data_IF_767089472951
#
_entry.id   IF_767089472951
#
_cell.length_a   1.000
_cell.length_b   1.000
_cell.length_c   1.000
_cell.angle_alpha   90.00
_cell.angle_beta   90.00
_cell.angle_gamma   90.00
#
_symmetry.space_group_name_H-M   'P 1'
#
loop_
_entity.id
_entity.type
_entity.pdbx_description
1 polymer ?
#
# COMPACT_ATOMS: atom_id res chain seq x y z
N UNK A 1 -13.60 -17.07 -30.80
CA UNK A 1 -13.32 -18.01 -32.43
C UNK A 1 -12.00 -19.04 -32.13
N UNK A 2 -12.76 -20.44 -32.48
CA UNK A 2 -11.97 -21.75 -32.22
C UNK A 2 -11.50 -22.27 -33.74
N UNK A 3 -10.23 -22.46 -34.38
CA UNK A 3 -10.26 -22.39 -35.16
C UNK A 3 -9.56 -24.31 -35.38
N UNK A 4 -9.69 -25.16 -36.13
CA UNK A 4 -8.75 -25.96 -36.97
C UNK A 4 -7.59 -25.15 -37.19
N UNK A 5 -5.85 -25.41 -36.99
CA UNK A 5 -4.87 -24.58 -37.64
C UNK A 5 -4.63 -24.82 -38.70
N UNK A 6 -5.10 -25.85 -39.45
CA UNK A 6 -5.27 -26.29 -40.98
C UNK A 6 -5.96 -25.65 -41.77
N UNK A 7 -7.21 -25.36 -41.04
CA UNK A 7 -8.41 -24.30 -42.02
C UNK A 7 -8.29 -23.17 -41.62
N UNK A 8 -7.90 -22.82 -40.85
CA UNK A 8 -7.21 -21.62 -40.31
C UNK A 8 -6.50 -20.59 -41.24
N UNK A 9 -5.38 -21.46 -41.86
CA UNK A 9 -4.23 -20.84 -42.48
C UNK A 9 -4.75 -21.23 -43.94
N UNK A 10 -5.86 -21.93 -44.09
CA UNK A 10 -6.17 -22.26 -45.74
C UNK A 10 -7.33 -21.32 -45.80
N UNK A 11 -7.94 -20.92 -44.90
CA UNK A 11 -9.44 -19.49 -45.12
C UNK A 11 -8.63 -18.73 -44.82
N UNK A 12 -7.62 -18.05 -44.30
CA UNK A 12 -6.97 -16.85 -44.64
C UNK A 12 -6.63 -16.25 -45.87
N UNK A 13 -5.62 -17.24 -46.93
CA UNK A 13 -5.31 -17.17 -47.90
C UNK A 13 -6.43 -16.61 -49.10
N UNK A 14 -7.76 -17.03 -48.30
CA UNK A 14 -8.97 -17.15 -49.09
C UNK A 14 -9.79 -15.64 -48.84
N UNK A 15 -9.35 -14.98 -47.67
CA UNK A 15 -9.93 -13.74 -47.24
C UNK A 15 -9.74 -12.61 -48.41
N UNK A 16 -10.72 -12.14 -48.55
CA UNK A 16 -11.16 -10.72 -49.50
C UNK A 16 -11.30 -9.63 -48.46
N UNK A 17 -10.98 -8.48 -49.87
CA UNK A 17 -10.98 -6.95 -48.62
C UNK A 17 -12.87 -6.37 -49.59
N UNK A 18 -13.52 -6.95 -49.85
CA UNK A 18 -14.23 -6.65 -50.66
C UNK A 18 -15.78 -6.43 -50.08
N UNK A 19 -14.98 -5.33 -48.89
CA UNK A 19 -16.39 -4.71 -47.95
C UNK A 19 -16.27 -3.42 -47.78
N UNK A 20 -17.24 -3.01 -47.40
CA UNK A 20 -17.84 -1.51 -46.67
C UNK A 20 -16.61 -0.44 -46.31
N UNK A 21 -15.22 -1.55 -45.62
CA UNK A 21 -14.03 -0.58 -44.97
C UNK A 21 -13.02 -1.25 -45.28
N UNK A 22 -13.20 -2.01 -46.68
CA UNK A 22 -11.83 -2.92 -47.35
C UNK A 22 -11.16 -3.28 -47.23
N UNK A 23 -11.40 -3.88 -45.27
CA UNK A 23 -10.58 -4.40 -44.71
C UNK A 23 -10.67 -6.61 -44.91
N UNK A 24 -9.85 -7.34 -44.19
CA UNK A 24 -9.75 -8.58 -43.99
C UNK A 24 -10.60 -8.54 -42.47
N UNK A 25 -11.79 -9.49 -43.11
CA UNK A 25 -12.61 -9.90 -42.01
C UNK A 25 -12.29 -11.54 -41.36
N UNK A 26 -11.92 -11.28 -40.13
CA UNK A 26 -12.07 -13.08 -39.52
C UNK A 26 -13.12 -13.78 -39.43
N UNK A 27 -14.45 -12.88 -39.53
CA UNK A 27 -15.82 -13.47 -39.16
C UNK A 27 -15.97 -14.09 -41.08
N UNK A 28 -15.21 -13.70 -41.89
CA UNK A 28 -15.35 -13.94 -43.27
C UNK A 28 -15.26 -15.84 -43.54
N UNK A 29 -14.32 -16.19 -42.67
CA UNK A 29 -13.45 -17.75 -42.48
C UNK A 29 -15.10 -18.79 -42.21
N UNK A 30 -16.08 -18.15 -41.14
CA UNK A 30 -17.01 -18.60 -40.75
C UNK A 30 -17.89 -19.20 -42.52
N UNK A 31 -17.92 -18.16 -43.30
CA UNK A 31 -18.53 -18.47 -44.59
C UNK A 31 -18.01 -19.23 -45.87
N UNK A 32 -16.61 -19.64 -45.59
CA UNK A 32 -15.25 -20.07 -46.37
C UNK A 32 -15.56 -21.77 -45.52
N UNK A 33 -15.62 -21.58 -43.91
CA UNK A 33 -16.03 -23.05 -43.62
C UNK A 33 -17.33 -23.32 -44.11
N UNK A 34 -18.67 -22.53 -44.58
CA UNK A 34 -20.10 -23.45 -44.42
C UNK A 34 -19.87 -23.70 -45.97
N UNK A 35 -19.14 -22.99 -46.77
CA UNK A 35 -19.28 -23.37 -48.68
C UNK A 35 -18.21 -24.56 -48.68
N UNK A 36 -17.20 -24.78 -47.76
CA UNK A 36 -16.50 -26.26 -48.02
C UNK A 36 -17.14 -27.13 -47.59
N UNK A 37 -18.33 -27.12 -46.39
CA UNK A 37 -19.39 -28.02 -45.76
C UNK A 37 -17.92 -28.66 -45.02
N UNK A 38 -17.61 -27.89 -43.84
CA UNK A 38 -16.64 -28.22 -42.83
C UNK A 38 -17.61 -27.83 -41.92
N UNK A 39 -17.60 -28.54 -40.80
CA UNK A 39 -18.36 -27.93 -39.56
C UNK A 39 -17.83 -26.78 -39.04
N UNK A 40 -19.11 -25.68 -38.63
CA UNK A 40 -19.17 -24.73 -37.49
C UNK A 40 -20.52 -24.68 -36.47
N UNK A 41 -19.88 -24.53 -35.60
CA UNK A 41 -20.67 -24.44 -34.53
C UNK A 41 -20.39 -23.17 -34.06
N UNK A 42 -21.47 -23.12 -33.24
CA UNK A 42 -22.04 -21.67 -32.31
C UNK A 42 -22.25 -22.07 -31.28
N UNK A 43 -21.10 -20.77 -30.09
CA UNK A 43 -20.89 -21.19 -28.70
C UNK A 43 -21.51 -19.64 -28.05
N UNK A 44 -22.93 -20.28 -27.24
CA UNK A 44 -23.31 -19.14 -26.83
C UNK A 44 -22.78 -18.36 -25.50
N UNK A 45 -22.55 -17.16 -25.60
CA UNK A 45 -21.67 -16.60 -24.50
C UNK A 45 -22.85 -16.25 -23.67
N UNK A 46 -22.51 -16.63 -22.23
CA UNK A 46 -23.85 -16.32 -21.14
C UNK A 46 -23.69 -14.50 -21.10
N UNK A 47 -22.65 -13.87 -21.01
CA UNK A 47 -22.92 -12.28 -21.40
C UNK A 47 -22.18 -11.54 -22.65
N UNK A 48 -23.26 -10.88 -22.87
CA UNK A 48 -22.68 -9.69 -24.49
C UNK A 48 -21.27 -9.04 -23.81
N UNK A 49 -21.43 -8.90 -22.65
CA UNK A 49 -19.71 -8.32 -22.48
C UNK A 49 -18.51 -8.70 -22.70
N UNK A 50 -18.39 -10.07 -23.14
CA UNK A 50 -17.39 -11.04 -23.44
C UNK A 50 -16.81 -10.73 -24.71
N UNK A 51 -17.49 -10.09 -25.85
CA UNK A 51 -17.55 -9.69 -27.05
C UNK A 51 -17.16 -8.03 -26.98
N UNK A 52 -17.15 -7.67 -26.18
CA UNK A 52 -17.07 -6.15 -26.49
C UNK A 52 -15.72 -5.89 -26.20
N UNK A 53 -15.26 -5.14 -27.53
CA UNK A 53 -13.94 -4.32 -27.68
C UNK A 53 -13.50 -3.09 -27.32
N UNK A 54 -12.68 -2.54 -27.53
CA UNK A 54 -12.44 -0.63 -26.98
C UNK A 54 -11.32 -0.12 -28.27
N UNK A 55 -11.97 0.02 -29.25
CA UNK A 55 -11.56 1.22 -30.44
C UNK A 55 -11.12 2.41 -29.77
N UNK A 56 -11.60 2.86 -28.65
CA UNK A 56 -11.50 4.44 -27.98
C UNK A 56 -11.19 4.38 -26.95
N UNK A 57 -10.88 5.98 -26.27
CA UNK A 57 -10.51 6.09 -24.86
C UNK A 57 -12.35 5.82 -24.27
N UNK A 58 -12.95 6.28 -24.79
CA UNK A 58 -14.73 5.94 -23.96
C UNK A 58 -15.30 4.94 -24.09
N UNK A 59 -14.58 3.78 -25.12
CA UNK A 59 -15.10 2.72 -24.63
C UNK A 59 -14.23 1.61 -23.69
N UNK A 60 -12.95 1.91 -23.53
CA UNK A 60 -12.24 1.46 -22.69
C UNK A 60 -12.42 2.04 -21.33
N UNK A 61 -13.16 2.96 -20.86
CA UNK A 61 -13.39 3.62 -19.70
C UNK A 61 -14.59 3.15 -19.40
N UNK A 62 -15.86 2.44 -20.86
CA UNK A 62 -16.34 1.54 -20.15
C UNK A 62 -16.49 0.45 -19.66
N UNK A 63 -15.62 -0.49 -20.83
CA UNK A 63 -14.84 -1.75 -19.90
C UNK A 63 -14.42 -1.91 -18.78
N UNK A 64 -13.36 -0.50 -18.49
CA UNK A 64 -13.18 -0.62 -17.04
C UNK A 64 -14.01 -0.78 -15.94
N UNK A 65 -15.46 0.01 -16.56
CA UNK A 65 -16.43 0.14 -15.53
C UNK A 65 -17.01 -1.32 -14.89
N UNK A 66 -17.00 -2.29 -16.55
CA UNK A 66 -17.69 -3.30 -16.43
C UNK A 66 -17.30 -4.30 -15.40
N UNK A 67 -15.50 -4.32 -15.86
CA UNK A 67 -15.10 -5.10 -14.91
C UNK A 67 -14.71 -4.71 -13.56
N UNK A 68 -14.58 -3.46 -12.90
CA UNK A 68 -14.58 -2.68 -12.01
C UNK A 68 -15.87 -3.22 -10.82
N UNK A 69 -17.12 -3.66 -11.77
CA UNK A 69 -18.28 -4.04 -10.92
C UNK A 69 -18.09 -5.55 -11.22
N UNK A 70 -17.86 -5.97 -11.92
CA UNK A 70 -17.86 -7.40 -11.91
C UNK A 70 -16.89 -8.15 -10.00
N UNK A 71 -15.64 -7.02 -10.48
CA UNK A 71 -15.15 -7.24 -8.91
C UNK A 71 -15.17 -7.22 -7.59
N UNK A 72 -15.77 -5.92 -7.79
CA UNK A 72 -17.05 -5.82 -6.75
C UNK A 72 -17.94 -6.39 -6.29
N UNK A 73 -18.55 -6.86 -6.97
CA UNK A 73 -19.58 -8.05 -7.29
C UNK A 73 -19.38 -9.57 -6.68
N UNK A 74 -18.24 -9.63 -7.08
CA UNK A 74 -17.33 -10.98 -6.56
C UNK A 74 -17.12 -10.87 -5.02
N UNK A 75 -16.57 -9.57 -4.88
CA UNK A 75 -16.37 -9.36 -3.28
C UNK A 75 -17.17 -9.51 -2.37
N UNK A 76 -18.69 -8.78 -2.50
CA UNK A 76 -19.76 -8.78 -2.28
C UNK A 76 -20.37 -9.89 -1.66
N UNK A 77 -20.33 -10.89 -2.95
CA UNK A 77 -20.58 -12.19 -2.47
C UNK A 77 -19.75 -13.01 -1.83
N UNK A 78 -18.52 -12.81 -1.71
CA UNK A 78 -17.99 -13.58 -0.89
C UNK A 78 -17.54 -13.17 0.50
N UNK A 79 -18.81 -11.85 1.43
CA UNK A 79 -18.61 -11.43 2.68
C UNK A 79 -18.08 -10.41 2.80
N UNK A 80 -17.44 -9.62 1.96
CA UNK A 80 -16.74 -8.38 1.84
C UNK A 80 -18.16 -7.32 2.13
N UNK A 81 -17.30 -6.46 3.32
CA UNK A 81 -18.35 -5.35 3.25
C UNK A 81 -18.03 -4.37 2.90
N UNK A 82 -18.99 -3.52 1.75
CA UNK A 82 -18.70 -2.48 0.51
C UNK A 82 -19.34 -1.11 0.48
N UNK A 83 -19.75 -0.88 1.70
CA UNK A 83 -20.88 0.66 1.98
C UNK A 83 -21.30 1.23 0.75
N UNK A 84 -20.41 1.64 0.37
CA UNK A 84 -20.22 2.53 -1.01
C UNK A 84 -19.27 2.17 -2.31
N UNK A 85 -20.10 0.79 -3.07
CA UNK A 85 -19.44 0.10 -3.97
C UNK A 85 -18.74 0.94 -5.31
N UNK A 86 -20.08 2.16 -6.08
CA UNK A 86 -19.02 2.66 -6.95
C UNK A 86 -17.97 3.64 -6.42
N UNK A 87 -17.03 3.86 -5.03
CA UNK A 87 -16.41 4.83 -5.00
C UNK A 87 -14.82 4.03 -4.68
N UNK A 88 -15.28 2.65 -4.85
CA UNK A 88 -13.63 1.61 -4.23
C UNK A 88 -13.59 1.70 -5.83
N UNK A 89 -12.09 1.03 -5.80
CA UNK A 89 -11.54 0.53 -6.91
C UNK A 89 -10.55 -1.10 -6.49
N UNK A 90 -10.82 -2.12 -6.45
CA UNK A 90 -10.24 -3.38 -5.81
C UNK A 90 -10.27 -4.25 -7.47
N UNK A 91 -8.20 -4.27 -7.69
CA UNK A 91 -8.37 -5.36 -8.93
C UNK A 91 -8.46 -6.37 -8.84
N UNK A 92 -8.19 -7.04 -10.00
CA UNK A 92 -9.05 -8.74 -9.86
C UNK A 92 -8.00 -9.70 -9.20
N UNK A 93 -6.93 -9.05 -8.99
CA UNK A 93 -5.92 -10.42 -8.36
C UNK A 93 -5.39 -9.77 -6.48
N UNK A 94 -6.12 -8.92 -6.08
CA UNK A 94 -7.04 -8.48 -4.72
C UNK A 94 -7.36 -9.40 -4.16
N UNK A 95 -7.22 -10.05 -2.79
CA UNK A 95 -7.96 -11.49 -1.96
C UNK A 95 -8.13 -10.31 -0.77
N UNK A 96 -9.48 -10.31 -0.08
CA UNK A 96 -9.79 -9.81 0.81
C UNK A 96 -11.04 -10.42 1.57
N UNK A 97 -10.54 -11.04 2.34
CA UNK A 97 -11.10 -12.11 3.93
C UNK A 97 -12.70 -11.11 3.74
N UNK A 98 -13.46 -12.48 4.83
CA UNK A 98 -14.94 -11.67 5.11
C UNK A 98 -14.88 -11.31 6.08
N UNK A 99 -15.56 -10.24 6.52
CA UNK A 99 -16.30 -9.16 7.22
C UNK A 99 -15.40 -8.07 7.47
N UNK A 100 -14.48 -7.93 6.86
CA UNK A 100 -13.52 -6.95 5.74
C UNK A 100 -15.02 -5.74 5.22
N UNK A 101 -13.84 -4.55 6.12
CA UNK A 101 -14.82 -3.38 5.54
C UNK A 101 -14.20 -2.38 4.91
N UNK A 102 -14.19 -1.68 3.67
CA UNK A 102 -13.96 -1.30 2.30
C UNK A 102 -14.43 -0.25 2.45
N UNK A 103 -13.83 0.92 3.11
CA UNK A 103 -15.01 2.23 2.46
C UNK A 103 -14.51 3.36 1.72
N UNK A 104 -15.05 4.18 1.18
CA UNK A 104 -15.19 4.84 -0.33
C UNK A 104 -13.48 5.58 -0.40
N UNK A 105 -13.40 5.27 -1.42
CA UNK A 105 -11.85 6.18 -2.00
C UNK A 105 -10.63 5.19 -2.12
N UNK A 106 -10.92 3.81 -1.42
CA UNK A 106 -9.85 2.77 -1.79
C UNK A 106 -9.46 2.47 -3.12
N UNK A 107 -7.97 2.34 -2.83
CA UNK A 107 -7.76 2.00 -4.12
C UNK A 107 -6.68 0.64 -3.58
N UNK A 108 -7.27 -0.60 -3.67
CA UNK A 108 -6.74 -1.86 -3.81
C UNK A 108 -5.97 -2.51 -4.94
N UNK A 109 -4.82 -2.85 -4.88
CA UNK A 109 -3.92 -3.48 -6.19
C UNK A 109 -3.07 -4.90 -5.46
N UNK A 110 -2.93 -5.86 -6.43
CA UNK A 110 -2.10 -7.23 -5.68
C UNK A 110 -2.43 -7.34 -4.29
N UNK A 111 -2.89 -6.84 -3.66
CA UNK A 111 -2.85 -7.24 -1.88
C UNK A 111 -3.31 -8.38 -1.43
N UNK A 112 -3.08 -8.51 -0.36
CA UNK A 112 -4.09 -10.10 0.28
C UNK A 112 -4.55 -9.08 1.57
N UNK A 113 -5.73 -9.06 2.23
CA UNK A 113 -6.59 -8.85 2.68
C UNK A 113 -6.89 -9.78 4.02
N UNK A 114 -6.70 -9.52 5.26
CA UNK A 114 -7.67 -10.98 6.01
C UNK A 114 -8.92 -10.78 6.41
N UNK A 115 -9.15 -11.40 7.18
CA UNK A 115 -11.35 -11.40 8.07
C UNK A 115 -10.88 -9.84 8.55
N UNK A 116 -12.13 -9.32 8.89
CA UNK A 116 -12.24 -8.66 9.98
C UNK A 116 -11.46 -7.20 9.72
N UNK A 117 -11.01 -6.78 9.01
CA UNK A 117 -10.40 -5.73 8.32
C UNK A 117 -11.30 -4.46 8.60
N UNK A 118 -10.49 -3.08 8.85
CA UNK A 118 -11.19 -1.78 8.40
C UNK A 118 -9.99 -1.21 7.63
N UNK A 119 -10.44 -1.08 6.21
CA UNK A 119 -9.78 -0.38 5.45
C UNK A 119 -10.36 1.16 5.04
N UNK A 120 -9.98 1.82 4.40
CA UNK A 120 -10.33 3.10 4.33
C UNK A 120 -10.91 4.05 5.72
N UNK A 121 -11.26 5.26 4.91
CA UNK A 121 -11.74 5.82 3.91
C UNK A 121 -10.03 6.16 3.22
N UNK A 122 -9.99 6.07 1.81
CA UNK A 122 -8.65 7.00 0.81
C UNK A 122 -7.34 5.84 1.45
N UNK A 123 -7.75 5.09 1.40
CA UNK A 123 -6.68 3.91 1.53
C UNK A 123 -6.29 3.48 0.26
N UNK A 124 -4.51 3.39 -0.05
CA UNK A 124 -4.07 2.58 -1.18
C UNK A 124 -3.16 1.93 -0.85
N UNK A 125 -3.51 0.51 -0.96
CA UNK A 125 -2.45 -0.23 -1.02
C UNK A 125 -2.11 -1.26 -2.08
N UNK A 126 -0.57 -1.49 -2.46
CA UNK A 126 0.15 -2.15 -4.01
C UNK A 126 0.84 -3.07 -3.19
N UNK A 127 0.79 -4.03 -3.22
CA UNK A 127 1.45 -5.40 -3.25
C UNK A 127 1.41 -5.63 -1.69
N UNK A 128 0.46 -5.27 -0.39
CA UNK A 128 0.29 -5.32 0.71
C UNK A 128 -0.19 -6.83 1.32
N UNK A 129 0.61 -6.93 2.19
CA UNK A 129 -0.38 -8.30 2.83
C UNK A 129 -0.68 -7.91 4.68
N UNK A 130 -2.03 -7.90 4.63
CA UNK A 130 -2.53 -7.12 5.88
C UNK A 130 -3.16 -8.48 6.66
N UNK A 131 -2.68 -8.41 7.90
CA UNK A 131 -3.34 -9.16 8.92
C UNK A 131 -4.76 -9.14 9.74
N UNK A 132 -5.38 -10.07 10.08
CA UNK A 132 -6.57 -10.15 10.31
C UNK A 132 -6.98 -9.45 11.77
N UNK A 133 -7.99 -8.49 11.47
CA UNK A 133 -8.60 -7.38 12.61
C UNK A 133 -7.78 -5.93 12.03
N UNK A 134 -6.64 -6.00 11.65
CA UNK A 134 -6.06 -4.62 11.16
C UNK A 134 -6.81 -3.44 10.95
N UNK A 135 -6.46 -2.42 11.03
CA UNK A 135 -7.19 -0.81 10.53
C UNK A 135 -6.06 -0.10 9.69
N UNK A 136 -5.90 0.18 8.57
CA UNK A 136 -5.62 0.81 7.67
C UNK A 136 -6.86 2.12 6.88
N UNK A 137 -6.15 3.37 7.89
CA UNK A 137 -7.03 4.79 7.29
C UNK A 137 -6.19 5.88 6.80
N UNK A 138 -6.62 6.23 5.37
CA UNK A 138 -5.86 7.66 5.05
C UNK A 138 -4.86 7.44 4.31
N UNK A 139 -4.15 6.33 4.66
CA UNK A 139 -2.51 6.10 4.26
C UNK A 139 -2.01 5.52 2.79
N UNK A 140 -1.13 5.34 2.34
CA UNK A 140 -0.41 4.53 1.47
C UNK A 140 0.08 3.43 1.91
N UNK A 141 0.59 2.36 1.23
CA UNK A 141 0.98 0.94 1.22
C UNK A 141 1.89 0.58 0.40
N UNK A 142 2.98 0.16 -0.03
CA UNK A 142 3.89 -0.27 -0.76
C UNK A 142 4.48 -1.83 -0.51
N UNK A 143 4.16 -2.89 -0.92
CA UNK A 143 5.07 -3.88 -1.18
C UNK A 143 5.27 -3.97 0.49
N UNK A 144 4.48 -4.07 1.40
CA UNK A 144 4.64 -3.93 2.80
C UNK A 144 3.22 -5.04 3.82
N UNK A 145 3.98 -5.44 4.51
CA UNK A 145 3.66 -6.32 5.38
C UNK A 145 2.88 -5.70 6.82
N UNK A 146 1.51 -5.80 7.30
CA UNK A 146 0.43 -5.55 8.31
C UNK A 146 0.53 -6.64 9.34
N UNK A 147 0.74 -6.77 10.27
CA UNK A 147 0.54 -7.56 11.27
C UNK A 147 -0.56 -7.66 11.92
N UNK A 148 -1.54 -8.68 12.08
CA UNK A 148 -3.07 -8.32 12.82
C UNK A 148 -3.10 -7.73 14.16
N UNK A 149 -4.62 -7.14 14.53
CA UNK A 149 -4.53 -5.71 15.34
C UNK A 149 -3.75 -4.42 14.62
N UNK A 150 -2.83 -4.30 13.97
CA UNK A 150 -2.55 -3.70 13.55
C UNK A 150 -2.78 -2.05 13.48
N UNK A 151 -3.18 -0.86 13.89
CA UNK A 151 -2.93 0.53 13.31
C UNK A 151 -2.08 1.51 12.61
N UNK A 152 -2.76 1.88 11.63
CA UNK A 152 -1.66 2.43 10.17
C UNK A 152 -3.11 3.66 10.32
N UNK A 153 -2.45 4.77 9.96
CA UNK A 153 -2.91 5.93 9.80
C UNK A 153 -3.45 6.77 11.03
N UNK A 154 -4.02 8.07 10.82
CA UNK A 154 -4.48 8.60 9.14
C UNK A 154 -2.75 8.87 8.80
N UNK A 155 -3.13 9.59 7.75
CA UNK A 155 -1.47 9.90 6.86
C UNK A 155 -0.73 9.24 6.96
N UNK A 156 -0.83 7.95 7.29
CA UNK A 156 0.50 7.29 7.25
C UNK A 156 1.02 6.57 5.89
N UNK A 157 2.93 6.54 5.70
CA UNK A 157 2.92 5.62 4.53
C UNK A 157 3.88 4.76 4.65
N UNK A 158 3.52 3.38 4.37
CA UNK A 158 4.86 2.34 4.54
C UNK A 158 5.27 2.00 3.27
N UNK A 159 6.23 1.89 2.91
CA UNK A 159 7.18 1.86 1.76
C UNK A 159 7.98 0.45 1.98
N UNK A 160 8.06 -0.13 0.11
CA UNK A 160 8.94 -1.35 0.41
C UNK A 160 9.40 -1.65 1.25
N UNK A 161 9.31 -3.10 2.10
CA UNK A 161 10.18 -3.96 2.86
C UNK A 161 9.54 -3.71 3.94
N UNK A 162 8.68 -2.63 4.42
CA UNK A 162 8.29 -2.26 5.89
C UNK A 162 7.12 -3.38 6.39
N UNK A 163 7.43 -3.56 7.64
CA UNK A 163 6.48 -4.90 8.41
C UNK A 163 6.71 -4.83 9.52
N UNK A 164 5.08 -4.33 9.99
CA UNK A 164 4.17 -3.68 11.25
C UNK A 164 4.14 -4.90 12.17
N UNK A 165 4.06 -5.09 13.05
CA UNK A 165 3.86 -6.38 14.03
C UNK A 165 2.93 -6.34 14.71
N UNK A 166 2.49 -7.20 15.12
CA UNK A 166 0.48 -7.44 15.60
C UNK A 166 0.85 -6.08 16.92
N UNK A 167 -0.64 -5.37 16.47
CA UNK A 167 -1.16 -4.73 17.81
C UNK A 167 -0.11 -3.37 17.53
N UNK A 168 0.63 -3.12 17.07
CA UNK A 168 1.69 -1.71 16.28
C UNK A 168 0.87 -0.50 16.18
N UNK A 169 1.16 0.18 16.49
CA UNK A 169 0.31 1.34 16.17
C UNK A 169 1.18 2.73 15.48
N UNK A 170 0.99 3.03 14.14
CA UNK A 170 1.86 3.88 12.90
C UNK A 170 0.98 4.71 12.90
N UNK A 171 0.82 5.65 13.38
CA UNK A 171 0.03 7.25 13.29
C UNK A 171 0.20 8.76 12.55
N UNK A 172 -0.45 9.30 12.47
CA UNK A 172 -0.38 10.15 11.52
C UNK A 172 1.39 11.09 10.98
N UNK A 173 1.26 11.15 10.14
CA UNK A 173 2.66 11.40 9.11
C UNK A 173 3.47 10.92 9.52
N UNK A 174 3.55 9.53 9.53
CA UNK A 174 4.87 8.65 10.14
C UNK A 174 5.52 7.88 8.25
N UNK A 175 6.42 7.80 8.21
CA UNK A 175 6.95 7.20 7.10
C UNK A 175 8.02 6.08 7.47
N UNK A 176 7.25 4.71 7.47
CA UNK A 176 8.42 3.73 7.41
C UNK A 176 8.71 3.17 6.13
N UNK A 177 10.08 2.40 6.37
CA UNK A 177 10.63 2.18 4.66
C UNK A 177 11.64 1.10 5.35
N UNK A 178 11.58 0.15 4.27
CA UNK A 178 12.53 -1.18 4.84
C UNK A 178 12.68 -1.50 6.21
N UNK A 179 12.07 -1.29 6.78
CA UNK A 179 12.06 -1.38 8.36
C UNK A 179 10.89 -2.70 8.99
N UNK A 180 11.53 -2.75 10.65
CA UNK A 180 10.72 -3.61 11.06
C UNK A 180 10.09 -3.51 12.37
N UNK A 181 8.96 -2.96 12.85
CA UNK A 181 8.15 -2.83 14.09
C UNK A 181 7.56 -3.66 14.37
N UNK A 182 8.19 -3.51 15.93
CA UNK A 182 7.95 -5.39 16.71
C UNK A 182 6.63 -4.46 16.81
N UNK A 183 6.00 -5.61 18.08
CA UNK A 183 4.83 -6.04 18.66
C UNK A 183 4.30 -4.57 19.66
N UNK A 184 3.08 -4.32 18.94
CA UNK A 184 2.45 -3.39 20.58
C UNK A 184 3.37 -2.23 20.51
N UNK A 185 4.32 -1.71 19.59
CA UNK A 185 5.21 -0.79 19.41
C UNK A 185 4.30 0.40 18.97
N UNK A 186 4.50 1.52 19.41
CA UNK A 186 4.03 2.96 18.93
C UNK A 186 4.73 4.08 18.58
N UNK A 187 4.33 4.45 17.37
CA UNK A 187 5.04 5.32 16.14
C UNK A 187 3.72 6.18 16.06
N UNK A 188 3.63 6.99 16.90
CA UNK A 188 2.34 7.94 16.84
C UNK A 188 2.74 8.51 16.18
N UNK A 189 3.21 9.95 15.63
CA UNK A 189 3.27 11.60 14.88
C UNK A 189 4.75 11.65 14.19
N UNK A 190 4.73 12.02 13.10
CA UNK A 190 5.75 12.84 12.48
C UNK A 190 6.89 12.09 12.61
N UNK A 191 6.91 11.25 12.55
CA UNK A 191 8.14 10.39 12.31
C UNK A 191 8.63 9.69 10.96
N UNK A 192 9.80 9.64 11.17
CA UNK A 192 10.77 8.72 9.40
C UNK A 192 11.23 7.56 10.29
N UNK A 193 10.98 6.20 9.79
CA UNK A 193 12.06 5.48 10.27
C UNK A 193 12.25 4.63 9.26
N UNK A 194 13.57 5.03 8.75
CA UNK A 194 14.21 3.65 7.23
C UNK A 194 15.13 3.21 8.06
N UNK A 195 15.40 1.90 7.18
CA UNK A 195 17.00 0.86 7.13
C UNK A 195 16.63 0.79 8.85
N UNK A 196 15.16 0.30 9.33
CA UNK A 196 15.81 0.10 11.00
C UNK A 196 15.08 -1.30 11.58
N UNK A 197 15.22 -1.52 12.84
CA UNK A 197 14.99 -2.98 13.66
C UNK A 197 14.50 -2.53 14.43
N UNK A 198 13.06 -1.81 15.02
CA UNK A 198 12.53 -1.37 16.41
C UNK A 198 11.91 -3.16 17.10
N UNK A 199 12.03 -3.16 17.93
CA UNK A 199 11.57 -3.81 19.20
C UNK A 199 10.46 -4.29 19.34
N UNK A 200 9.94 -4.80 19.88
CA UNK A 200 8.33 -4.63 21.00
C UNK A 200 7.97 -3.52 21.96
N UNK A 201 7.04 -3.38 22.08
CA UNK A 201 6.32 -2.28 23.14
C UNK A 201 7.50 -0.84 23.13
N UNK A 202 8.26 -0.58 22.04
CA UNK A 202 8.88 0.85 21.93
C UNK A 202 7.95 1.88 22.04
N UNK A 203 8.18 2.89 22.80
CA UNK A 203 7.27 4.18 22.37
C UNK A 203 8.16 5.16 21.78
N UNK A 204 7.79 5.39 20.14
CA UNK A 204 8.90 6.51 19.32
C UNK A 204 7.70 7.42 19.40
N UNK A 205 9.09 8.80 20.27
CA UNK A 205 8.40 10.46 20.48
C UNK A 205 8.07 11.13 18.86
N UNK A 206 7.31 12.05 19.25
CA UNK A 206 7.03 12.75 17.47
C UNK A 206 8.12 13.19 16.85
N UNK A 207 8.53 13.50 15.97
CA UNK A 207 9.72 13.82 15.29
C UNK A 207 11.12 13.12 15.36
N UNK A 208 10.86 12.18 15.52
CA UNK A 208 11.91 11.02 15.44
C UNK A 208 12.50 10.24 14.28
N UNK A 209 13.62 10.59 13.99
CA UNK A 209 14.13 10.38 12.48
C UNK A 209 16.09 9.36 12.80
N UNK A 210 15.66 8.30 11.93
CA UNK A 210 16.60 7.77 11.50
C UNK A 210 17.23 7.88 10.40
N UNK A 211 18.47 8.96 10.52
CA UNK A 211 19.37 9.06 9.42
C UNK A 211 20.06 8.51 9.10
N UNK A 212 19.39 7.33 8.07
CA UNK A 212 19.92 6.13 7.42
C UNK A 212 20.78 6.14 6.23
N UNK A 213 21.39 7.54 5.87
CA UNK A 213 22.50 7.90 4.64
C UNK A 213 23.37 8.93 4.68
N UNK A 214 24.37 8.34 4.56
CA UNK A 214 25.77 9.03 4.64
C UNK A 214 26.17 10.03 3.46
N UNK A 215 25.59 9.80 1.78
CA UNK A 215 25.52 10.16 1.09
C UNK A 215 25.97 9.31 -0.44
N UNK A 216 26.39 8.13 0.65
CA UNK A 216 27.19 6.91 -0.29
C UNK A 216 26.40 5.68 0.06
N UNK A 217 26.14 5.22 0.79
CA UNK A 217 25.33 4.17 1.27
C UNK A 217 24.36 4.03 2.27
N UNK A 218 23.55 3.23 3.34
CA UNK A 218 22.45 3.14 3.86
C UNK A 218 23.05 2.44 4.99
N UNK A 219 23.34 2.83 6.44
CA UNK A 219 23.19 1.68 7.31
C UNK A 219 21.46 1.98 8.21
N UNK A 220 21.69 1.04 9.16
CA UNK A 220 20.55 0.17 9.73
C UNK A 220 20.92 0.58 11.37
N UNK A 221 19.36 1.20 11.77
CA UNK A 221 19.25 1.91 13.71
C UNK A 221 18.74 0.33 14.06
N UNK A 222 19.41 -0.29 15.16
CA UNK A 222 18.49 -0.80 15.97
C UNK A 222 17.91 -0.55 17.21
N UNK A 223 16.85 -0.51 17.84
CA UNK A 223 16.11 0.23 18.92
C UNK A 223 15.37 -1.46 19.30
N UNK A 224 16.24 -2.04 20.84
CA UNK A 224 15.46 -2.98 21.73
C UNK A 224 14.09 -2.73 22.35
N UNK A 225 13.72 -3.75 22.72
CA UNK A 225 12.46 -3.68 22.70
C UNK A 225 12.42 -3.04 24.53
N UNK A 226 11.02 -2.91 24.61
CA UNK A 226 10.36 -1.49 25.61
C UNK A 226 11.33 -0.08 25.37
N UNK A 227 12.06 0.42 24.76
CA UNK A 227 12.53 1.61 25.11
C UNK A 227 11.76 2.63 24.57
N UNK A 228 12.21 3.78 25.06
CA UNK A 228 11.14 4.75 25.23
C UNK A 228 12.53 5.88 24.97
N UNK A 229 11.60 6.04 23.26
CA UNK A 229 12.31 7.39 22.82
C UNK A 229 11.76 8.72 22.25
N UNK A 230 12.48 10.12 23.57
CA UNK A 230 11.63 11.17 23.87
C UNK A 230 11.62 11.88 21.96
N UNK A 231 11.05 12.71 21.82
CA UNK A 231 10.23 13.75 20.64
C UNK A 231 11.75 14.06 20.50
N UNK A 232 11.51 14.35 18.58
CA UNK A 232 13.07 14.82 18.27
C UNK A 232 13.93 14.39 18.44
N UNK A 233 14.25 13.13 18.59
CA UNK A 233 15.28 12.23 19.13
C UNK A 233 16.30 12.01 17.34
N UNK A 234 17.20 12.31 16.89
CA UNK A 234 17.71 11.63 15.84
C UNK A 234 18.92 10.70 15.51
N UNK A 235 18.33 10.05 15.45
CA UNK A 235 19.46 8.49 14.90
C UNK A 235 20.92 8.61 13.98
N UNK A 236 21.92 9.09 13.88
CA UNK A 236 22.70 8.65 12.90
C UNK A 236 23.16 7.49 12.83
N UNK A 237 22.53 6.60 11.96
CA UNK A 237 22.92 5.31 11.64
C UNK A 237 24.61 5.30 11.58
N UNK A 238 24.86 4.01 11.26
CA UNK A 238 25.05 2.89 12.31
C UNK A 238 24.30 3.21 14.08
N UNK A 239 23.75 2.86 14.33
CA UNK A 239 23.82 2.81 15.53
C UNK A 239 22.34 2.07 16.34
N UNK A 240 22.95 1.70 17.90
CA UNK A 240 22.14 0.92 18.77
C UNK A 240 21.68 1.66 19.98
N UNK A 241 20.12 0.99 20.27
CA UNK A 241 19.46 1.29 21.81
C UNK A 241 19.22 0.09 22.06
N UNK A 242 20.04 0.23 22.92
CA UNK A 242 19.24 -0.81 23.57
C UNK A 242 18.39 -1.47 24.53
N UNK A 243 17.70 -2.70 24.95
CA UNK A 243 16.40 -2.78 25.53
C UNK A 243 15.99 -1.79 26.72
N UNK A 244 15.06 -1.37 27.39
CA UNK A 244 14.88 -0.36 28.31
C UNK A 244 14.83 0.59 28.05
N UNK A 245 16.09 1.13 27.42
CA UNK A 245 16.59 2.36 26.79
C UNK A 245 15.99 3.41 26.69
N UNK A 246 15.93 4.83 27.89
CA UNK A 246 15.51 5.83 27.66
C UNK A 246 16.28 6.71 27.23
N UNK A 247 15.84 7.37 25.68
CA UNK A 247 16.35 8.63 25.05
C UNK A 247 15.81 9.76 25.38
N UNK A 248 16.71 10.79 25.74
CA UNK A 248 15.59 12.20 26.07
C UNK A 248 15.82 13.02 25.00
N UNK A 249 14.40 13.73 24.77
CA UNK A 249 13.85 14.52 23.77
C UNK A 249 15.00 15.30 23.42
N UNK A 250 15.06 15.51 21.64
CA UNK A 250 15.74 16.46 21.44
C UNK A 250 17.37 15.95 21.12
N UNK A 251 17.77 14.37 21.76
CA UNK A 251 18.60 13.94 21.71
C UNK A 251 19.58 13.44 20.35
N UNK A 252 20.90 13.48 19.84
CA UNK A 252 21.76 13.35 18.68
C UNK A 252 21.68 12.21 19.07
N UNK A 253 22.32 10.63 18.81
CA UNK A 253 22.25 9.70 18.92
C UNK A 253 23.15 8.98 18.00
N UNK A 254 25.02 8.89 18.35
CA UNK A 254 25.72 9.11 17.65
C UNK A 254 26.67 8.18 17.99
N UNK A 255 26.41 6.75 19.18
CA UNK A 255 26.78 6.00 19.76
C UNK A 255 25.76 5.30 20.24
N UNK A 256 26.43 3.74 20.76
CA UNK A 256 25.29 3.14 20.82
C UNK A 256 24.92 3.03 22.31
N UNK A 257 23.72 2.99 22.87
CA UNK A 257 23.17 3.05 24.62
C UNK A 257 22.82 1.54 24.67
N UNK A 258 23.61 1.33 25.68
CA UNK A 258 23.31 0.34 26.29
C UNK A 258 21.51 -0.25 26.96
N UNK A 259 21.75 -1.41 27.39
CA UNK A 259 20.52 -1.90 28.26
C UNK A 259 20.30 -0.68 29.23
N UNK A 260 18.92 -0.74 29.35
CA UNK A 260 18.50 0.13 30.20
C UNK A 260 18.84 1.78 30.96
N UNK A 261 19.70 1.79 30.08
CA UNK A 261 20.36 3.48 30.27
C UNK A 261 19.43 4.63 30.11
N UNK A 262 20.04 5.69 30.38
CA UNK A 262 20.04 7.04 30.00
C UNK A 262 20.58 7.69 29.11
N UNK A 263 20.47 8.14 27.69
CA UNK A 263 20.73 8.64 27.01
C UNK A 263 20.70 10.26 27.09
N UNK A 264 21.29 11.26 26.96
CA UNK A 264 20.84 13.11 26.44
C UNK A 264 22.07 13.17 25.78
N UNK A 265 21.85 13.68 25.01
CA UNK A 265 22.54 14.50 23.34
C UNK A 265 22.11 15.73 23.27
N UNK A 266 21.63 16.69 24.36
CA UNK A 266 21.20 18.38 23.92
C UNK A 266 22.12 18.94 25.03
N UNK A 267 22.72 20.24 24.23
CA UNK A 267 23.15 21.04 25.07
C UNK A 267 21.64 21.39 26.44
N UNK A 268 22.53 22.11 27.64
CA UNK A 268 21.95 22.01 28.59
C UNK A 268 21.53 23.90 28.70
N UNK A 269 19.80 24.04 29.01
CA UNK A 269 19.33 25.05 29.01
C UNK A 269 20.02 26.40 29.64
N UNK A 270 20.32 27.12 28.69
CA UNK A 270 20.68 28.60 29.48
C UNK A 270 18.89 29.22 29.27
N UNK A 271 18.85 30.28 30.65
CA UNK A 271 18.07 31.20 30.51
C UNK A 271 18.26 32.66 31.18
N UNK A 272 17.92 33.37 29.91
CA UNK A 272 18.63 35.29 30.28
C UNK A 272 17.05 35.82 30.63
N UNK A 273 16.43 35.79 32.21
CA UNK A 273 15.57 36.48 32.44
C UNK A 273 15.47 38.33 31.79
N UNK A 274 14.16 38.23 31.14
CA UNK A 274 14.41 39.69 30.99
C UNK A 274 15.19 40.02 29.45
N UNK A 275 15.73 38.94 28.97
CA UNK A 275 15.81 39.43 27.43
C UNK A 275 14.97 39.48 26.63
N UNK A 276 14.14 39.54 26.09
CA UNK A 276 12.76 39.43 25.26
C UNK A 276 12.21 41.06 25.74
N UNK A 277 12.24 41.30 26.80
CA UNK A 277 11.82 42.84 27.04
C UNK A 277 12.82 43.98 26.69
N UNK A 278 14.22 43.56 27.04
CA UNK A 278 15.37 44.47 26.75
C UNK A 278 15.50 44.60 25.53
N UNK A 279 15.52 43.82 24.62
CA UNK A 279 15.70 43.72 22.89
C UNK A 279 14.29 44.14 22.17
N UNK A 280 13.08 45.32 22.91
CA UNK A 280 11.90 45.65 22.42
C UNK A 280 11.24 44.58 21.20
N UNK A 281 11.16 43.04 21.79
CA UNK A 281 10.65 42.05 20.73
C UNK A 281 9.16 42.36 21.28
N UNK A 282 8.29 42.61 21.97
CA UNK A 282 6.88 42.96 22.91
C UNK A 282 6.68 44.52 22.72
N UNK A 283 7.23 45.41 22.59
CA UNK A 283 6.31 46.40 22.19
C UNK A 283 5.63 46.46 21.35
N UNK A 284 4.00 46.43 21.61
CA UNK A 284 3.26 46.77 20.99
C UNK A 284 3.25 48.43 20.90
#
# INVERSE_FOLDING_TARGET
>A
YWFEAAFLLDALNKLGTDNAQGEYYLTDTVAIAVSEHRPAGIYRAESPDVILGANSRKELARLNEIARKRVIERQLDQGVNIPFPDSVVICPDTVIGRDTTVLPGCILRRSRIAEGCLIGPYTMLTGCEVGEGARVEQSTGEDSQVAGGARIGPYARLRPGSRIGAGAKIGNFVEIKNSRIGEKTSVAHLSYLGDSDVGKEVNVGCGVVTANYDGKQKFRTRIGDRAFIGCNTNFIAPVSAGAGSVIAAGTTVTEDIPEDALAVGRARQETRPGWAREKGKYRR
#
